data_IF_938533033450
#
_entry.id   IF_938533033450
#
_cell.length_a   1.000
_cell.length_b   1.000
_cell.length_c   1.000
_cell.angle_alpha   90.00
_cell.angle_beta   90.00
_cell.angle_gamma   90.00
#
_symmetry.space_group_name_H-M   'P 1'
#
loop_
_entity.id
_entity.type
_entity.pdbx_description
1 polymer ?
#
# COMPACT_ATOMS: atom_id res chain seq x y z
N UNK A 1 -10.65 1.34 17.78
CA UNK A 1 -9.75 0.38 17.51
C UNK A 1 -9.08 0.98 16.33
N UNK A 2 -7.65 0.20 16.61
CA UNK A 2 -6.01 1.28 15.82
C UNK A 2 -6.22 -0.10 14.01
N UNK A 3 -5.92 0.82 13.15
CA UNK A 3 -5.81 0.15 12.08
C UNK A 3 -4.36 -0.75 12.05
N UNK A 4 -3.70 -0.28 12.31
CA UNK A 4 -2.13 -0.39 12.34
C UNK A 4 -1.70 -2.09 11.67
N UNK A 5 -2.83 -3.27 12.92
CA UNK A 5 -2.76 -4.78 12.27
C UNK A 5 -2.84 -4.44 10.33
N UNK A 6 -3.83 -3.75 10.41
CA UNK A 6 -4.10 -3.94 8.82
C UNK A 6 -3.40 -3.56 8.12
N UNK A 7 -2.28 -2.43 8.52
CA UNK A 7 -1.96 -1.95 7.91
C UNK A 7 -0.02 -2.47 7.73
N UNK A 8 0.07 -3.26 8.43
CA UNK A 8 0.99 -4.04 8.90
C UNK A 8 0.95 -5.16 8.34
N UNK A 9 -0.08 -5.96 8.00
CA UNK A 9 -0.47 -7.33 7.08
C UNK A 9 -0.47 -6.86 5.68
N UNK A 10 -0.78 -5.44 5.18
CA UNK A 10 -0.65 -4.78 3.85
C UNK A 10 0.21 -4.72 3.18
N UNK A 11 1.19 -3.94 4.27
CA UNK A 11 2.64 -3.75 3.55
C UNK A 11 3.39 -5.28 3.22
N UNK A 12 3.07 -6.16 4.35
CA UNK A 12 3.50 -7.57 4.68
C UNK A 12 3.52 -8.32 2.73
N UNK A 13 2.55 -8.34 2.57
CA UNK A 13 1.86 -8.79 1.40
C UNK A 13 2.23 -7.99 0.13
N UNK A 14 3.13 -6.74 0.37
CA UNK A 14 3.59 -6.18 -0.67
C UNK A 14 4.61 -5.68 -0.67
N UNK A 15 5.75 -6.74 0.20
CA UNK A 15 7.10 -6.71 0.55
C UNK A 15 8.76 -6.55 -0.89
N UNK A 16 7.47 -7.29 -1.94
CA UNK A 16 8.62 -7.48 -3.21
C UNK A 16 8.16 -6.16 -4.15
N UNK A 17 6.67 -5.66 -3.87
CA UNK A 17 6.86 -4.01 -5.10
C UNK A 17 7.77 -3.01 -5.16
N UNK A 18 8.98 -3.07 -4.53
CA UNK A 18 10.10 -2.45 -4.66
C UNK A 18 10.89 -2.48 -5.74
N UNK A 19 10.57 -4.10 -6.23
CA UNK A 19 11.55 -4.73 -7.58
C UNK A 19 10.81 -3.69 -8.25
N UNK A 20 9.80 -3.21 -8.53
CA UNK A 20 9.64 -2.55 -9.88
C UNK A 20 10.16 -1.39 -10.63
N UNK A 21 10.50 -0.91 -9.25
CA UNK A 21 11.36 0.63 -9.41
C UNK A 21 12.46 0.41 -10.90
N UNK A 22 12.79 -1.09 -10.64
CA UNK A 22 14.27 -1.34 -11.57
C UNK A 22 13.23 -1.20 -13.39
N UNK A 23 11.76 -1.26 -13.20
CA UNK A 23 11.07 -1.27 -14.09
C UNK A 23 10.42 0.15 -14.67
N UNK A 24 11.42 1.34 -13.59
CA UNK A 24 10.91 2.34 -13.38
C UNK A 24 8.92 2.95 -13.33
N UNK A 25 8.50 1.72 -12.89
CA UNK A 25 6.97 2.02 -11.91
C UNK A 25 7.35 1.89 -10.69
N UNK A 26 7.12 3.11 -9.62
CA UNK A 26 7.04 3.54 -8.47
C UNK A 26 6.22 4.09 -8.02
N UNK A 27 4.70 3.73 -8.56
CA UNK A 27 3.40 4.12 -8.71
C UNK A 27 2.37 2.92 -8.05
N UNK A 28 1.92 2.39 -7.31
CA UNK A 28 1.49 1.65 -6.87
C UNK A 28 0.46 1.29 -5.59
N UNK A 29 -0.85 0.63 -4.96
CA UNK A 29 -1.58 0.88 -4.02
C UNK A 29 -0.73 -0.06 -2.95
N UNK A 30 -0.56 0.48 -1.75
CA UNK A 30 0.11 0.36 -0.58
C UNK A 30 -0.83 -0.52 0.32
N UNK A 31 -2.42 -0.05 0.65
CA UNK A 31 -3.97 -0.57 1.48
C UNK A 31 -4.86 -0.18 0.37
N UNK A 32 -5.53 -1.29 -0.28
CA UNK A 32 -7.17 -1.35 -0.48
C UNK A 32 -8.09 -1.52 0.45
N UNK A 33 -8.59 -1.02 1.03
CA UNK A 33 -9.37 -1.14 2.24
C UNK A 33 -10.30 -1.89 2.31
N UNK A 34 -11.24 -1.73 1.06
CA UNK A 34 -12.33 -2.83 0.88
C UNK A 34 -12.07 -3.83 0.90
N UNK A 35 -10.57 -4.53 0.26
CA UNK A 35 -10.13 -5.68 0.49
C UNK A 35 -9.68 -6.51 1.78
N UNK A 36 -8.68 -5.22 2.52
CA UNK A 36 -8.23 -5.46 3.68
C UNK A 36 -8.98 -4.84 4.80
N UNK A 37 -10.05 -4.83 4.92
CA UNK A 37 -10.83 -4.60 6.30
C UNK A 37 -11.33 -3.57 6.10
N UNK A 38 -11.08 -2.52 5.97
CA UNK A 38 -11.50 -0.39 6.10
C UNK A 38 -11.48 -0.07 4.75
N UNK A 39 -12.82 -0.44 4.61
CA UNK A 39 -13.95 0.30 3.26
C UNK A 39 -13.39 1.73 3.33
N UNK A 40 -12.68 2.47 2.72
CA UNK A 40 -13.19 3.76 2.11
C UNK A 40 -11.59 4.62 2.45
N UNK A 41 -10.77 3.94 2.63
CA UNK A 41 -9.11 4.37 3.11
C UNK A 41 -8.94 3.28 1.80
N UNK A 42 -7.77 4.48 1.32
CA UNK A 42 -6.86 3.69 0.66
C UNK A 42 -5.24 4.44 0.59
N UNK A 43 -4.64 3.81 0.12
CA UNK A 43 -2.87 4.15 0.22
C UNK A 43 -2.29 3.79 -0.82
N UNK A 44 -2.06 4.84 -1.47
CA UNK A 44 -0.96 4.74 -3.09
C UNK A 44 0.23 5.65 -2.67
N UNK A 45 1.29 4.58 -3.30
CA UNK A 45 2.83 5.96 -3.43
C UNK A 45 2.56 6.40 -4.85
N UNK A 46 3.61 6.95 -4.78
CA UNK A 46 3.43 7.90 -6.02
C UNK A 46 5.10 8.70 -5.96
N UNK A 47 5.81 7.82 -6.68
CA UNK A 47 7.08 7.92 -6.28
C UNK A 47 7.73 7.96 -5.09
N UNK A 48 8.15 9.47 -4.61
CA UNK A 48 8.13 9.31 -3.02
C UNK A 48 7.22 9.72 -2.06
N UNK A 49 6.13 10.02 -2.97
CA UNK A 49 4.72 10.78 -2.08
C UNK A 49 4.04 9.17 -1.54
N UNK A 50 3.05 9.81 -0.67
CA UNK A 50 2.17 8.94 -0.06
C UNK A 50 0.53 9.50 -0.21
N UNK A 51 -0.13 9.00 -1.30
CA UNK A 51 -1.22 9.88 -0.69
C UNK A 51 -2.67 8.81 -0.12
N UNK A 52 -2.89 9.31 0.65
CA UNK A 52 -4.47 8.57 1.95
C UNK A 52 -5.36 9.30 1.62
#
# INVERSE_FOLDING_TARGET
MSDAPLLAAALDARRSLPRLHAEQTDAYRLFHGSVEGHPGLTIDRYGELLLV
#
